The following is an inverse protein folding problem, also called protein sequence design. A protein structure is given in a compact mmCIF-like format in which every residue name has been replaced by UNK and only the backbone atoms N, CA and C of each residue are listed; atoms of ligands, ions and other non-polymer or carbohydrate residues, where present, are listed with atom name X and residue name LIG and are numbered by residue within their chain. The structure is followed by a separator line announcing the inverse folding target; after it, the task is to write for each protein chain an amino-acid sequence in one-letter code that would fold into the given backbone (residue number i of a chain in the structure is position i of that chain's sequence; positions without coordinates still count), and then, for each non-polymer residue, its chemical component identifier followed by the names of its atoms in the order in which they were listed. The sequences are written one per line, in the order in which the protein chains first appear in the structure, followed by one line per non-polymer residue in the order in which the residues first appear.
data_IF_956550291311
#
_entry.id   IF_956550291311
#
_cell.length_a   1.000
_cell.length_b   1.000
_cell.length_c   1.000
_cell.angle_alpha   90.00
_cell.angle_beta   90.00
_cell.angle_gamma   90.00
#
_symmetry.space_group_name_H-M   'P 1'
#
loop_
_entity.id
_entity.type
_entity.pdbx_description
1 polymer ?
#
# COMPACT_ATOMS: atom_id res chain seq x y z
N UNK A 1 -24.14 -9.19 -14.22
CA UNK A 1 -23.22 -9.37 -12.86
C UNK A 1 -23.41 -8.14 -12.48
N UNK A 2 -23.56 -8.39 -11.52
CA UNK A 2 -23.65 -6.81 -10.33
C UNK A 2 -22.17 -6.60 -10.11
N UNK A 3 -21.71 -5.61 -10.83
CA UNK A 3 -20.54 -4.76 -9.98
C UNK A 3 -20.03 -4.46 -8.69
N UNK A 4 -19.00 -5.20 -8.06
CA UNK A 4 -18.79 -5.36 -6.39
C UNK A 4 -17.63 -3.89 -6.95
N UNK A 5 -17.84 -2.32 -6.42
CA UNK A 5 -16.86 -1.53 -6.69
C UNK A 5 -15.66 -1.28 -6.05
N UNK A 6 -15.90 -1.96 -4.36
CA UNK A 6 -15.32 -2.68 -3.69
C UNK A 6 -13.81 -3.39 -3.87
N UNK A 7 -14.72 -4.78 -4.67
CA UNK A 7 -13.64 -5.51 -4.96
C UNK A 7 -13.12 -5.49 -6.00
N UNK A 8 -13.25 -4.75 -7.06
CA UNK A 8 -12.99 -3.98 -8.46
C UNK A 8 -11.78 -3.02 -7.77
N UNK A 9 -11.96 -2.20 -6.96
CA UNK A 9 -10.53 -1.12 -6.81
C UNK A 9 -9.99 -1.47 -6.18
N UNK A 10 -10.41 -2.49 -5.13
CA UNK A 10 -8.95 -3.33 -4.74
C UNK A 10 -7.97 -4.26 -5.13
N UNK A 11 -8.77 -5.15 -5.90
CA UNK A 11 -7.77 -6.37 -7.09
C UNK A 11 -7.48 -4.99 -8.28
N UNK A 12 -7.72 -3.72 -8.63
CA UNK A 12 -7.10 -3.22 -9.06
C UNK A 12 -5.78 -2.55 -8.40
N UNK A 13 -6.11 -2.39 -7.23
CA UNK A 13 -4.42 -2.15 -6.46
C UNK A 13 -3.59 -3.01 -6.49
N UNK A 14 -4.20 -3.65 -5.82
CA UNK A 14 -3.31 -5.38 -5.60
C UNK A 14 -2.60 -5.52 -7.15
N UNK A 15 -3.30 -5.81 -7.62
CA UNK A 15 -2.83 -6.25 -9.13
C UNK A 15 -1.82 -5.26 -9.64
N UNK A 16 -2.42 -3.92 -9.60
CA UNK A 16 -1.39 -3.03 -10.34
C UNK A 16 0.03 -3.47 -9.50
N UNK A 17 -0.20 -3.11 -8.65
CA UNK A 17 0.97 -3.05 -7.19
C UNK A 17 1.95 -4.33 -7.83
N UNK A 18 1.72 -5.29 -7.53
CA UNK A 18 2.03 -6.76 -8.04
C UNK A 18 2.57 -7.43 -9.57
N UNK A 19 2.17 -6.47 -10.40
CA UNK A 19 2.47 -5.92 -11.89
C UNK A 19 3.72 -5.27 -12.19
N UNK A 20 3.65 -3.81 -11.01
CA UNK A 20 4.78 -3.06 -10.67
C UNK A 20 5.98 -3.87 -10.19
N UNK A 21 5.89 -4.52 -8.89
CA UNK A 21 6.75 -4.93 -7.84
C UNK A 21 8.13 -5.67 -9.01
N UNK A 22 8.23 -6.62 -10.03
CA UNK A 22 9.25 -6.68 -10.77
C UNK A 22 10.03 -5.37 -11.02
N UNK A 23 9.76 -5.02 -11.82
CA UNK A 23 10.46 -3.63 -12.34
C UNK A 23 10.18 -1.98 -11.41
N UNK A 24 10.05 -2.14 -10.28
CA UNK A 24 9.84 -0.90 -9.47
C UNK A 24 11.43 -0.29 -9.54
N UNK A 25 11.41 0.83 -9.62
CA UNK A 25 13.15 1.83 -9.63
C UNK A 25 13.68 2.06 -10.83
N UNK A 26 12.93 0.91 -11.90
CA UNK A 26 13.16 0.90 -13.33
C UNK A 26 13.14 2.18 -14.52
N UNK A 27 13.97 2.69 -15.07
CA UNK A 27 13.92 3.21 -15.89
C UNK A 27 12.84 3.16 -17.04
N UNK A 28 11.92 3.83 -18.03
CA UNK A 28 11.36 3.54 -18.71
C UNK A 28 12.24 2.77 -20.57
N UNK A 29 13.29 3.13 -20.21
CA UNK A 29 14.20 2.54 -21.73
C UNK A 29 14.61 1.21 -20.78
N UNK A 30 14.41 1.52 -19.72
CA UNK A 30 15.05 0.27 -19.11
C UNK A 30 14.35 -0.82 -19.34
N UNK A 31 12.80 -0.24 -18.63
CA UNK A 31 12.06 -1.41 -18.95
C UNK A 31 11.81 -1.98 -20.77
N UNK A 32 11.71 -1.06 -21.34
CA UNK A 32 11.42 -1.37 -22.46
C UNK A 32 13.09 -1.83 -23.21
N UNK A 33 13.80 -2.05 -22.80
CA UNK A 33 15.45 -3.03 -23.29
C UNK A 33 15.02 -3.66 -22.26
N UNK A 34 14.41 -4.90 -21.49
CA UNK A 34 14.59 -5.75 -20.96
C UNK A 34 14.66 -6.94 -21.71
N UNK A 35 15.30 -7.87 -21.42
CA UNK A 35 15.16 -9.23 -22.42
C UNK A 35 13.70 -9.70 -22.19
N UNK A 36 12.75 -9.69 -21.32
CA UNK A 36 11.71 -10.32 -21.10
C UNK A 36 10.79 -9.48 -21.71
N UNK A 37 10.89 -8.27 -22.70
CA UNK A 37 10.40 -7.03 -23.04
C UNK A 37 9.63 -6.48 -21.78
N UNK A 38 8.20 -5.85 -22.28
CA UNK A 38 7.30 -5.09 -21.53
C UNK A 38 6.35 -5.74 -20.61
N UNK A 39 6.48 -5.35 -19.43
CA UNK A 39 5.61 -6.36 -18.52
C UNK A 39 4.25 -6.34 -19.40
N UNK A 40 3.23 -7.71 -19.45
CA UNK A 40 2.84 -8.82 -19.95
C UNK A 40 1.42 -9.13 -18.94
N UNK A 41 2.30 -9.92 -17.98
CA UNK A 41 1.42 -10.65 -16.77
C UNK A 41 2.60 -10.47 -15.31
N UNK A 42 2.26 -11.16 -14.73
CA UNK A 42 3.15 -11.39 -13.26
C UNK A 42 4.37 -11.82 -13.53
N UNK A 43 5.82 -11.48 -12.68
CA UNK A 43 6.94 -11.63 -13.36
C UNK A 43 7.40 -11.96 -11.61
N UNK A 44 8.40 -13.00 -11.82
CA UNK A 44 9.34 -13.13 -10.61
C UNK A 44 10.40 -12.36 -11.04
N UNK A 45 11.21 -11.87 -9.64
CA UNK A 45 12.33 -10.67 -9.59
C UNK A 45 12.48 -9.54 -9.41
N UNK A 46 12.87 -7.99 -9.89
CA UNK A 46 13.05 -7.03 -9.10
C UNK A 46 14.26 -7.05 -8.39
N UNK A 47 13.81 -6.00 -7.73
CA UNK A 47 15.16 -5.44 -6.65
C UNK A 47 15.14 -6.19 -5.53
N UNK A 48 13.85 -6.91 -5.40
CA UNK A 48 13.69 -7.61 -3.99
C UNK A 48 13.43 -8.94 -4.00
N UNK A 49 14.06 -9.69 -5.71
CA UNK A 49 14.14 -10.94 -5.88
C UNK A 49 12.63 -11.85 -5.46
N UNK A 50 11.59 -11.07 -5.44
CA UNK A 50 10.24 -11.99 -4.95
C UNK A 50 9.70 -12.31 -5.96
N UNK A 51 9.05 -14.16 -5.66
CA UNK A 51 8.01 -14.41 -6.86
C UNK A 51 7.05 -13.68 -7.18
N UNK A 52 6.74 -14.68 -8.25
CA UNK A 52 5.54 -13.64 -9.43
C UNK A 52 4.02 -14.00 -8.50
N UNK A 53 3.68 -12.47 -8.43
CA UNK A 53 2.60 -11.68 -8.13
C UNK A 53 2.45 -11.75 -6.64
N UNK A 54 3.95 -11.08 -6.22
CA UNK A 54 3.76 -10.41 -4.65
C UNK A 54 3.36 -9.35 -4.82
N UNK A 55 3.19 -8.70 -4.41
CA UNK A 55 2.46 -7.17 -3.30
C UNK A 55 3.10 -6.26 -2.25
N UNK A 56 3.43 -5.31 -2.85
CA UNK A 56 3.88 -4.25 -1.83
C UNK A 56 3.32 -3.72 -0.25
N UNK A 57 4.09 -2.78 0.07
CA UNK A 57 3.51 -1.84 1.20
C UNK A 57 2.75 -1.27 0.52
N UNK A 58 2.66 -0.92 -0.94
CA UNK A 58 0.90 -0.53 -1.33
C UNK A 58 -0.41 -0.72 -1.16
N UNK A 59 -0.27 -2.53 -1.11
CA UNK A 59 -1.34 -3.32 -1.49
C UNK A 59 -1.45 -3.80 0.28
N UNK A 60 -0.41 -4.04 0.87
CA UNK A 60 -0.45 -4.17 2.24
C UNK A 60 -1.24 -3.45 3.13
N UNK A 61 -0.83 -1.88 2.95
CA UNK A 61 -1.54 -0.64 3.88
C UNK A 61 -2.79 -0.61 3.65
N UNK A 62 -3.02 -0.66 2.22
CA UNK A 62 -4.02 -0.82 1.77
C UNK A 62 -5.55 -1.86 2.25
N UNK A 63 -4.81 -2.82 2.24
CA UNK A 63 -5.45 -4.10 3.07
C UNK A 63 -6.16 -3.94 4.29
N UNK A 64 -4.54 -3.31 5.20
CA UNK A 64 -4.91 -2.78 6.71
C UNK A 64 -6.01 -1.66 6.55
N UNK A 65 -6.05 -0.71 5.88
CA UNK A 65 -7.12 0.65 5.66
C UNK A 65 -8.50 -0.28 5.45
N UNK A 66 -8.67 -1.01 4.82
CA UNK A 66 -10.22 -2.07 4.20
C UNK A 66 -10.37 -2.23 5.32
N UNK A 67 -9.60 -3.42 5.99
CA UNK A 67 -10.04 -3.84 7.31
C UNK A 67 -10.93 -3.17 8.25
N UNK A 68 -9.89 -1.88 8.67
CA UNK A 68 -10.40 -0.79 9.87
C UNK A 68 -11.72 -0.84 9.49
N UNK A 69 -11.83 -0.13 8.08
CA UNK A 69 -13.33 0.17 7.68
C UNK A 69 -14.49 -0.68 7.70
N UNK A 70 -13.91 -1.66 7.34
CA UNK A 70 -14.74 -3.01 7.05
C UNK A 70 -15.46 -3.03 8.48
N UNK A 71 -14.72 -3.38 9.48
CA UNK A 71 -14.88 -3.83 11.07
C UNK A 71 -15.61 -3.11 11.58
N UNK A 72 -14.87 -1.23 11.91
CA UNK A 72 -15.63 -0.36 12.42
C UNK A 72 -16.28 0.67 11.60
N UNK A 73 -16.79 0.24 10.76
CA UNK A 73 -17.83 0.78 9.12
C UNK A 73 -17.55 2.37 9.25
N UNK A 74 -16.59 2.80 9.85
CA UNK A 74 -16.29 4.40 9.69
C UNK A 74 -14.85 4.79 8.81
N UNK A 75 -14.29 5.59 9.17
CA UNK A 75 -12.32 5.81 8.99
C UNK A 75 -11.90 6.27 10.02
N UNK A 76 -11.42 5.30 11.17
CA UNK A 76 -10.90 5.57 12.31
C UNK A 76 -9.27 5.54 12.04
N UNK A 77 -8.74 6.86 12.18
CA UNK A 77 -7.39 7.08 12.05
C UNK A 77 -6.30 6.34 13.07
N UNK A 78 -6.98 6.00 14.52
CA UNK A 78 -6.34 5.21 15.32
C UNK A 78 -6.66 3.56 15.14
N UNK A 79 -7.14 3.08 14.59
CA UNK A 79 -7.33 1.78 14.42
C UNK A 79 -6.60 1.64 13.26
N UNK A 80 -6.69 2.55 12.20
CA UNK A 80 -5.74 2.31 10.82
C UNK A 80 -4.01 2.46 11.40
N UNK A 81 -3.83 3.14 11.94
CA UNK A 81 -2.26 3.38 12.19
C UNK A 81 -2.11 2.03 13.34
N UNK A 82 -2.75 1.77 14.19
CA UNK A 82 -2.42 0.45 14.38
C UNK A 82 -2.11 -1.14 13.85
N UNK A 83 -3.39 -0.73 13.30
CA UNK A 83 -2.99 -2.01 11.86
C UNK A 83 -1.78 -1.46 10.97
N UNK A 84 -1.56 -0.40 10.47
CA UNK A 84 -0.02 0.28 10.05
C UNK A 84 1.34 -0.16 11.52
N UNK A 85 1.37 -0.15 12.81
CA UNK A 85 1.93 -0.66 13.24
C UNK A 85 2.43 -2.27 13.58
N UNK A 86 1.34 -3.27 13.22
CA UNK A 86 0.97 -4.45 13.41
C UNK A 86 1.76 -4.88 11.58
N UNK A 87 1.26 -3.93 11.12
CA UNK A 87 2.02 -4.56 9.46
C UNK A 87 3.56 -4.29 9.49
N UNK A 88 4.27 -2.79 9.65
CA UNK A 88 5.42 -2.93 10.33
C UNK A 88 5.97 -3.66 11.34
N UNK A 89 5.84 -4.05 12.32
CA UNK A 89 6.89 -5.00 13.18
C UNK A 89 6.08 -6.42 13.15
N UNK A 90 4.61 -6.64 12.85
CA UNK A 90 4.95 -8.17 13.02
C UNK A 90 4.26 -8.60 11.32
N UNK A 91 4.52 -7.88 10.19
CA UNK A 91 4.52 -8.47 8.98
C UNK A 91 2.63 -8.66 8.38
N UNK A 92 1.21 -8.29 9.24
CA UNK A 92 0.30 -8.41 9.00
C UNK A 92 0.41 -8.27 7.58
N UNK A 93 -0.98 -8.59 6.81
CA UNK A 93 -1.20 -8.28 5.34
C UNK A 93 -0.16 -8.39 4.46
N UNK A 94 0.69 -8.83 4.79
CA UNK A 94 1.92 -9.02 4.09
C UNK A 94 1.89 -10.56 3.23
N UNK A 95 2.21 -10.91 1.97
CA UNK A 95 2.56 -11.72 1.45
C UNK A 95 3.01 -13.22 2.22
N UNK A 96 4.41 -13.09 3.07
CA UNK A 96 5.17 -13.87 3.44
C UNK A 96 4.76 -13.69 4.94
N UNK A 97 4.17 -13.08 5.36
CA UNK A 97 4.52 -12.62 7.33
C UNK A 97 5.72 -11.28 7.21
N UNK A 98 6.43 -10.95 6.50
CA UNK A 98 7.73 -10.11 6.62
C UNK A 98 7.32 -8.56 5.70
N UNK A 99 7.64 -7.73 6.45
CA UNK A 99 7.37 -6.02 5.76
C UNK A 99 8.20 -6.33 4.68
N UNK A 100 8.48 -5.76 3.76
CA UNK A 100 9.54 -4.98 2.90
C UNK A 100 9.22 -4.23 2.15
N UNK A 101 10.00 -3.07 0.92
CA UNK A 101 9.59 -1.67 0.31
C UNK A 101 9.16 -0.95 1.03
N UNK A 102 9.47 -0.70 2.95
CA UNK A 102 8.96 0.62 3.16
C UNK A 102 9.73 1.62 2.85
N UNK A 103 8.53 2.83 2.25
CA UNK A 103 9.17 3.86 2.27
C UNK A 103 9.54 4.39 3.19
N UNK A 104 10.57 5.62 3.52
CA UNK A 104 10.97 6.42 4.39
C UNK A 104 9.74 7.41 5.22
N UNK A 105 8.96 8.05 4.49
CA UNK A 105 7.66 8.67 4.53
C UNK A 105 6.76 7.65 6.19
N UNK A 106 6.47 6.52 5.69
CA UNK A 106 5.68 5.50 6.28
C UNK A 106 6.44 4.86 7.18
N UNK A 107 7.73 4.78 7.61
CA UNK A 107 8.12 4.33 8.72
C UNK A 107 8.67 5.09 9.13
N UNK A 108 9.35 6.49 9.38
CA UNK A 108 8.92 7.93 10.24
C UNK A 108 8.02 8.45 11.03
N UNK A 109 6.53 7.69 9.71
CA UNK A 109 5.08 8.06 10.57
C UNK A 109 4.46 7.32 11.45
N UNK A 110 4.79 5.85 11.11
CA UNK A 110 4.60 4.91 12.11
C UNK A 110 5.24 4.63 13.45
N UNK A 111 6.91 4.71 13.80
CA UNK A 111 7.81 5.33 14.92
C UNK A 111 7.15 6.32 15.66
N UNK A 112 6.76 7.79 15.26
CA UNK A 112 6.32 8.44 15.09
C UNK A 112 4.95 8.60 16.10
N UNK A 113 4.16 7.61 15.38
CA UNK A 113 2.78 7.36 16.24
C UNK A 113 2.86 6.39 17.13
N UNK A 114 4.02 5.77 17.24
CA UNK A 114 4.20 4.73 17.93
C UNK A 114 4.35 5.09 19.51
N UNK A 115 5.14 6.58 19.58
CA UNK A 115 5.56 7.23 20.26
C UNK A 115 4.65 8.21 21.20
N UNK A 116 3.85 8.73 20.70
CA UNK A 116 3.16 10.32 20.45
C UNK A 116 1.70 9.72 20.49
N UNK A 117 0.95 8.73 19.89
CA UNK A 117 -0.10 7.86 19.27
C UNK A 117 -1.31 9.21 19.09
N UNK A 118 -0.62 10.12 17.90
CA UNK A 118 -1.63 11.05 17.57
C UNK A 118 -1.84 10.58 15.83
N UNK A 119 -2.21 10.12 15.62
CA UNK A 119 -2.67 9.72 13.91
C UNK A 119 -2.64 11.37 13.17
N UNK A 120 -2.93 12.03 14.03
CA UNK A 120 -3.18 13.41 13.06
C UNK A 120 -1.99 14.46 13.04
N UNK A 121 -1.15 14.11 13.77
CA UNK A 121 0.17 14.68 13.86
C UNK A 121 1.39 13.81 13.43
N UNK A 122 1.49 12.66 13.07
CA UNK A 122 2.52 11.58 12.78
C UNK A 122 3.06 11.92 11.58
N UNK A 123 2.33 12.29 10.82
CA UNK A 123 3.21 12.79 9.30
C UNK A 123 4.06 13.54 9.15
N UNK A 124 5.17 13.32 7.95
CA UNK A 124 5.87 14.34 8.01
C UNK A 124 5.13 16.14 7.46
N UNK A 125 5.61 17.09 7.87
CA UNK A 125 5.28 18.43 7.34
C UNK A 125 6.10 19.40 6.87
N UNK A 126 7.45 18.61 6.61
CA UNK A 126 8.33 19.37 6.02
C UNK A 126 8.18 19.41 4.57
N UNK A 127 8.62 20.80 3.33
CA UNK A 127 8.82 21.00 2.13
C UNK A 127 9.01 19.34 1.23
N UNK A 128 9.96 18.63 1.91
CA UNK A 128 10.89 17.50 1.13
C UNK A 128 9.70 16.58 1.70
N UNK A 129 8.70 16.39 2.70
CA UNK A 129 7.98 15.48 3.09
C UNK A 129 6.82 15.24 1.82
N UNK A 130 7.32 14.57 0.48
CA UNK A 130 6.47 14.35 -0.37
C UNK A 130 6.13 13.17 -1.24
N UNK A 131 6.65 12.12 -0.16
CA UNK A 131 6.64 10.59 0.06
C UNK A 131 5.22 10.47 -0.68
N UNK A 132 4.40 9.69 -1.69
CA UNK A 132 3.71 8.94 -2.08
C UNK A 132 2.93 7.78 -1.29
N UNK A 133 3.16 8.09 0.19
CA UNK A 133 2.83 6.65 1.19
C UNK A 133 1.43 6.76 1.54
N UNK A 134 1.02 8.10 1.63
CA UNK A 134 -0.26 8.58 2.03
C UNK A 134 -1.70 8.11 0.47
N UNK A 135 -0.92 8.11 -0.30
CA UNK A 135 -1.70 8.20 -2.01
C UNK A 135 -1.95 6.97 -2.64
N UNK A 136 -0.90 6.17 -2.47
CA UNK A 136 -0.75 4.74 -2.39
C UNK A 136 -2.00 3.87 -1.77
N UNK A 137 -1.90 3.90 -0.24
CA UNK A 137 -3.55 3.11 -0.07
C UNK A 137 -4.42 3.82 0.40
N UNK A 138 -4.91 5.35 -0.71
CA UNK A 138 -6.48 5.81 -0.25
C UNK A 138 -7.35 5.01 -0.54
N UNK A 139 -7.48 4.25 -1.46
CA UNK A 139 -8.43 3.62 -2.12
C UNK A 139 -9.52 2.89 -1.34
N UNK A 140 -9.34 2.44 -0.28
CA UNK A 140 -10.68 2.30 0.93
C UNK A 140 -11.12 3.48 1.28
N UNK A 141 -10.44 4.46 1.49
CA UNK A 141 -11.46 5.59 1.93
C UNK A 141 -12.10 6.66 0.91
N UNK A 142 -11.27 6.42 -0.30
CA UNK A 142 -12.22 6.82 -1.91
C UNK A 142 -13.79 6.00 -1.76
N UNK A 143 -13.33 4.80 -1.63
CA UNK A 143 -14.57 4.02 -1.76
C UNK A 143 -15.37 3.99 -1.01
N UNK A 144 -15.47 4.26 0.55
CA UNK A 144 -16.27 4.41 1.65
C UNK A 144 -16.83 5.88 1.41
N UNK A 145 -15.91 6.84 1.03
CA UNK A 145 -16.68 8.25 0.58
C UNK A 145 -17.53 7.89 -0.13
N UNK A 146 -17.12 7.39 -1.21
CA UNK A 146 -17.97 7.23 -3.15
C UNK A 146 -19.66 6.62 -1.93
N UNK A 147 -19.52 5.40 -1.62
CA UNK A 147 -20.72 4.42 -0.88
C UNK A 147 -21.50 5.80 0.05
N UNK A 148 -20.71 6.54 0.77
CA UNK A 148 -21.46 7.23 1.64
C UNK A 148 -21.68 8.64 1.43
N UNK A 149 -21.55 9.09 -0.05
CA UNK A 149 -21.85 10.06 -0.70
C UNK A 149 -21.25 11.50 -0.34
N UNK A 150 -20.14 11.36 0.20
CA UNK A 150 -19.35 12.02 1.34
C UNK A 150 -18.55 13.05 0.14
#
# INVERSE_FOLDING_TARGET
MDRNIWLDGMMGVIIGDALGCPVQFMGRDEIAGRAAGPVKGMESGGVYHMPEGTWTDDSSMALATLDSIRELKEVDLEDIMTRFVDWYEDGEYTPFGEPFDMGNTCSLAIEKYEREHDPMTCGGTSERSNGNGSLMRIMPACLYAYDRKL
#
